data_IF_264691399594
#
_entry.id   IF_264691399594
#
_cell.length_a   1.000
_cell.length_b   1.000
_cell.length_c   1.000
_cell.angle_alpha   90.00
_cell.angle_beta   90.00
_cell.angle_gamma   90.00
#
_symmetry.space_group_name_H-M   'P 1'
#
loop_
_entity.id
_entity.type
_entity.pdbx_description
1 polymer ?
#
# COMPACT_ATOMS: atom_id res chain seq x y z
N UNK A 1 15.93 9.31 18.53
CA UNK A 1 15.94 7.92 17.62
C UNK A 1 14.27 7.52 18.55
N UNK A 2 13.16 7.27 18.17
CA UNK A 2 12.03 6.31 18.27
C UNK A 2 11.98 5.31 17.96
N UNK A 3 11.00 4.50 18.77
CA UNK A 3 10.71 3.22 18.28
C UNK A 3 8.95 3.04 18.56
N UNK A 4 8.65 2.23 17.91
CA UNK A 4 7.16 1.27 17.56
C UNK A 4 7.20 0.09 17.38
N UNK A 5 6.36 -0.43 17.66
CA UNK A 5 6.09 -2.20 18.31
C UNK A 5 4.57 -2.63 17.09
N UNK A 6 5.21 -3.34 16.03
CA UNK A 6 4.21 -3.56 15.10
C UNK A 6 4.12 -5.36 14.88
N UNK A 7 2.43 -5.60 15.27
CA UNK A 7 2.34 -7.42 15.10
C UNK A 7 1.58 -7.44 13.75
N UNK A 8 1.75 -8.01 12.86
CA UNK A 8 1.58 -8.19 11.70
C UNK A 8 1.62 -9.50 10.61
N UNK A 9 0.99 -10.73 11.52
CA UNK A 9 1.23 -12.15 11.54
C UNK A 9 3.06 -12.76 11.80
N UNK A 10 3.59 -13.30 10.88
CA UNK A 10 4.90 -13.92 11.15
C UNK A 10 6.05 -12.47 10.84
N UNK A 11 6.22 -12.70 11.95
CA UNK A 11 7.04 -11.77 11.91
C UNK A 11 8.32 -11.60 10.90
N UNK A 12 9.06 -12.51 10.43
CA UNK A 12 10.03 -12.84 10.00
C UNK A 12 9.87 -11.57 8.46
N UNK A 13 9.24 -12.02 7.79
CA UNK A 13 8.56 -10.78 6.65
C UNK A 13 8.58 -9.47 6.76
N UNK A 14 7.74 -9.41 8.36
CA UNK A 14 7.37 -8.15 8.36
C UNK A 14 8.94 -6.61 9.10
N UNK A 15 9.50 -8.08 9.73
CA UNK A 15 10.92 -7.49 9.80
C UNK A 15 12.10 -7.05 8.94
N UNK A 16 12.41 -7.99 7.58
CA UNK A 16 12.90 -7.74 6.82
C UNK A 16 12.30 -6.68 5.93
N UNK A 17 10.84 -6.80 5.65
CA UNK A 17 10.48 -5.61 4.85
C UNK A 17 11.20 -4.15 5.63
N UNK A 18 10.40 -4.34 7.13
CA UNK A 18 11.01 -2.63 7.97
C UNK A 18 12.33 -2.73 7.51
N UNK A 19 13.15 -3.56 7.62
CA UNK A 19 14.19 -3.21 7.85
C UNK A 19 15.55 -2.56 6.61
N UNK A 20 13.83 -3.20 5.46
CA UNK A 20 14.48 -1.81 3.78
C UNK A 20 14.37 -0.88 3.61
N UNK A 21 13.23 0.08 4.85
CA UNK A 21 12.78 1.24 4.66
C UNK A 21 13.69 2.25 5.22
N UNK A 22 14.16 3.50 4.30
CA UNK A 22 14.75 4.76 4.78
C UNK A 22 14.75 4.90 5.84
N UNK A 23 15.09 5.17 6.77
CA UNK A 23 14.93 6.18 8.03
C UNK A 23 15.04 4.93 9.16
N UNK A 24 14.43 4.07 8.72
CA UNK A 24 15.02 2.20 9.76
C UNK A 24 16.11 2.48 9.95
N UNK A 25 16.31 2.33 11.49
CA UNK A 25 17.97 2.31 12.02
C UNK A 25 18.07 1.06 12.36
N UNK A 26 17.12 0.47 13.43
CA UNK A 26 17.15 -0.92 13.56
C UNK A 26 15.76 -1.94 13.63
N UNK A 27 15.65 -3.44 13.29
CA UNK A 27 14.59 -3.55 13.87
C UNK A 27 15.35 -4.74 14.77
N UNK A 28 13.80 -5.66 15.49
CA UNK A 28 14.23 -6.99 15.77
C UNK A 28 12.92 -7.62 15.76
N UNK A 29 12.81 -9.07 16.39
CA UNK A 29 11.97 -9.72 16.63
C UNK A 29 11.55 -9.97 17.72
N UNK A 30 10.18 -10.51 18.20
CA UNK A 30 10.10 -10.80 19.66
C UNK A 30 9.03 -10.94 20.17
N UNK A 31 7.79 -10.93 21.38
CA UNK A 31 7.13 -11.42 21.61
C UNK A 31 6.25 -10.49 22.49
N UNK A 32 4.88 -9.82 21.82
CA UNK A 32 4.57 -8.75 23.05
C UNK A 32 2.92 -8.60 23.27
N UNK A 33 2.32 -8.06 24.28
CA UNK A 33 1.44 -7.74 25.21
C UNK A 33 1.02 -9.39 25.53
N UNK A 34 1.19 -10.27 25.73
CA UNK A 34 0.83 -11.54 26.07
C UNK A 34 0.14 -11.57 27.96
N UNK A 35 -0.63 -12.25 28.18
CA UNK A 35 -0.78 -12.50 29.66
C UNK A 35 -0.20 -12.66 30.79
N UNK A 36 1.19 -12.75 30.37
CA UNK A 36 2.05 -12.93 31.34
C UNK A 36 3.85 -12.61 30.44
N UNK A 37 4.36 -12.06 31.93
CA UNK A 37 5.48 -11.44 31.81
C UNK A 37 7.15 -11.92 30.55
N UNK A 38 6.84 -13.51 30.36
CA UNK A 38 7.99 -14.19 29.83
C UNK A 38 7.03 -14.89 29.35
N UNK A 39 8.33 -15.13 28.23
CA UNK A 39 7.63 -16.47 26.99
C UNK A 39 8.78 -16.87 26.09
N UNK A 40 8.46 -17.69 25.20
CA UNK A 40 9.20 -18.26 24.64
C UNK A 40 8.73 -18.95 23.08
N UNK A 41 9.08 -19.29 21.88
CA UNK A 41 8.13 -19.19 20.85
C UNK A 41 7.35 -20.99 21.06
N UNK A 42 8.01 -21.79 22.02
CA UNK A 42 6.91 -23.24 22.36
C UNK A 42 5.95 -22.26 23.22
N UNK A 43 5.94 -21.22 24.08
CA UNK A 43 5.14 -21.25 24.82
C UNK A 43 3.60 -20.04 24.43
N UNK A 44 4.24 -18.95 23.08
CA UNK A 44 3.43 -18.27 22.89
C UNK A 44 1.98 -18.17 22.80
N UNK A 45 1.64 -19.16 22.37
CA UNK A 45 0.41 -19.48 22.08
C UNK A 45 -0.66 -19.90 23.15
N UNK A 46 0.19 -20.43 24.22
CA UNK A 46 -0.59 -20.44 25.90
C UNK A 46 0.13 -18.65 26.57
N UNK A 47 0.43 -18.62 26.44
CA UNK A 47 1.07 -16.96 26.94
C UNK A 47 0.40 -16.23 26.36
N UNK A 48 -0.53 -16.27 25.05
CA UNK A 48 -1.17 -15.17 24.48
C UNK A 48 -0.26 -14.15 23.52
N UNK A 49 0.71 -14.02 23.48
CA UNK A 49 2.01 -13.27 22.92
C UNK A 49 1.64 -12.88 21.36
N UNK A 50 1.31 -11.92 20.76
CA UNK A 50 1.72 -11.57 19.65
C UNK A 50 3.18 -11.44 19.38
N UNK A 51 3.58 -12.63 18.05
CA UNK A 51 4.73 -12.48 17.64
C UNK A 51 4.48 -10.64 16.97
N UNK A 52 5.88 -9.85 17.13
CA UNK A 52 5.73 -8.60 16.83
C UNK A 52 7.48 -8.03 16.54
N UNK A 53 7.59 -6.92 15.70
CA UNK A 53 8.92 -6.29 15.58
C UNK A 53 8.39 -5.05 15.55
N UNK A 54 9.74 -4.64 16.48
CA UNK A 54 10.24 -3.58 17.19
C UNK A 54 10.60 -2.27 15.98
N UNK A 55 10.37 -1.40 15.60
CA UNK A 55 11.00 -0.59 14.73
C UNK A 55 11.69 0.30 15.26
N UNK A 56 13.07 0.35 15.43
CA UNK A 56 13.60 1.99 15.77
C UNK A 56 14.11 2.61 14.38
N UNK A 57 13.44 3.91 14.86
CA UNK A 57 13.66 4.76 13.57
C UNK A 57 14.65 6.23 14.04
N UNK A 58 14.05 6.79 12.85
CA UNK A 58 15.01 8.37 13.15
C UNK A 58 13.77 8.97 12.26
N UNK A 59 13.21 9.81 13.52
CA UNK A 59 12.01 10.80 13.00
C UNK A 59 12.62 11.94 12.67
N UNK A 60 13.64 12.38 12.35
CA UNK A 60 13.84 13.37 11.34
C UNK A 60 14.04 12.94 9.55
N UNK A 61 14.15 11.50 9.51
CA UNK A 61 13.97 10.80 8.08
C UNK A 61 12.95 10.27 7.47
N UNK A 62 11.79 9.66 8.76
CA UNK A 62 10.53 8.97 8.54
C UNK A 62 9.77 9.46 9.64
N UNK A 63 8.63 9.91 9.37
CA UNK A 63 7.27 10.16 10.17
C UNK A 63 6.90 8.55 11.11
N UNK A 64 6.37 8.68 12.71
CA UNK A 64 5.14 7.56 12.95
C UNK A 64 4.12 7.24 11.62
N UNK A 65 3.44 8.23 11.11
CA UNK A 65 2.31 8.36 10.07
C UNK A 65 3.13 7.37 9.31
N UNK A 66 4.14 7.59 8.39
CA UNK A 66 4.96 7.05 7.26
C UNK A 66 5.29 5.56 7.26
N UNK A 67 5.83 5.22 9.06
CA UNK A 67 6.00 3.68 9.48
C UNK A 67 4.41 3.10 8.97
N UNK A 68 2.93 3.73 9.87
CA UNK A 68 2.17 3.47 9.57
C UNK A 68 1.22 2.94 8.39
N UNK A 69 1.47 3.88 7.47
CA UNK A 69 1.22 3.65 5.87
C UNK A 69 1.81 2.64 5.63
N UNK A 70 3.12 1.94 5.46
CA UNK A 70 4.07 1.02 5.03
C UNK A 70 3.61 -0.38 5.81
N UNK A 71 3.17 0.09 7.30
CA UNK A 71 2.58 -1.26 7.79
C UNK A 71 1.04 -1.50 7.20
N UNK A 72 0.34 -0.78 7.11
CA UNK A 72 -1.13 -0.64 6.17
C UNK A 72 -0.64 -1.95 4.66
N UNK A 73 0.11 -1.24 4.02
CA UNK A 73 0.38 -1.72 2.80
C UNK A 73 0.46 -3.16 3.13
N UNK A 74 1.02 -3.75 4.17
CA UNK A 74 1.60 -5.22 4.13
C UNK A 74 0.62 -6.38 4.89
N UNK A 75 -0.41 -5.81 5.63
CA UNK A 75 -1.20 -6.51 6.29
C UNK A 75 -2.97 -6.62 6.16
N UNK A 76 -3.25 -7.58 6.17
CA UNK A 76 -5.00 -7.58 5.81
C UNK A 76 -5.24 -7.10 6.98
N UNK A 77 -6.11 -5.82 7.13
CA UNK A 77 -6.61 -4.70 8.79
C UNK A 77 -7.76 -5.69 8.72
N UNK A 78 -8.62 -6.29 8.25
CA UNK A 78 -9.85 -6.73 8.34
C UNK A 78 -9.93 -8.18 8.86
N UNK A 79 -8.48 -9.11 8.91
CA UNK A 79 -8.76 -10.36 9.06
C UNK A 79 -8.22 -10.59 10.65
N UNK A 80 -8.70 -11.04 11.70
CA UNK A 80 -8.67 -11.30 12.67
C UNK A 80 -8.26 -12.54 13.16
N UNK A 81 -7.10 -12.45 13.71
CA UNK A 81 -5.95 -13.59 14.40
C UNK A 81 -5.63 -14.50 12.95
N UNK A 82 -5.41 -13.57 11.92
CA UNK A 82 -4.86 -14.21 10.75
C UNK A 82 -4.00 -13.41 10.01
N UNK A 83 -3.23 -13.91 8.98
CA UNK A 83 -2.25 -13.11 7.89
C UNK A 83 -1.97 -14.41 7.36
N UNK A 84 -2.28 -13.92 5.72
CA UNK A 84 -1.81 -15.02 5.02
C UNK A 84 -2.17 -16.40 5.43
N UNK A 85 -1.59 -17.45 5.08
CA UNK A 85 -1.83 -18.81 5.68
C UNK A 85 -1.78 -18.64 7.22
N UNK A 86 -1.12 -17.92 7.88
CA UNK A 86 -0.28 -17.80 9.60
C UNK A 86 -2.39 -17.47 10.02
N UNK A 87 -2.08 -18.38 11.15
CA UNK A 87 -3.61 -18.73 11.66
C UNK A 87 -3.29 -19.01 12.98
N UNK A 88 -3.95 -17.89 14.35
CA UNK A 88 -3.80 -18.26 15.59
C UNK A 88 -3.38 -16.82 15.88
N UNK A 89 -3.73 -16.24 17.19
CA UNK A 89 -3.83 -15.43 17.82
C UNK A 89 -2.32 -14.52 18.35
N UNK A 90 -1.40 -15.27 17.85
CA UNK A 90 0.08 -15.04 17.91
C UNK A 90 0.16 -14.30 16.52
N UNK A 91 -0.17 -14.82 15.69
CA UNK A 91 -0.18 -13.35 14.12
C UNK A 91 -1.37 -12.69 14.37
N UNK A 92 -1.66 -12.46 15.00
CA UNK A 92 -2.89 -10.83 15.56
C UNK A 92 -2.28 -10.12 15.18
N UNK A 93 -3.08 -8.95 14.25
CA UNK A 93 -2.52 -8.06 14.14
C UNK A 93 -2.32 -6.53 15.10
N UNK A 94 -1.66 -5.54 15.39
CA UNK A 94 -1.37 -4.47 16.09
C UNK A 94 0.06 -3.64 16.47
N UNK A 95 -0.45 -2.13 16.87
CA UNK A 95 -0.20 -1.23 16.72
C UNK A 95 0.26 -1.05 18.52
N UNK A 96 1.75 -1.34 18.96
CA UNK A 96 1.87 -0.86 20.54
C UNK A 96 2.74 0.11 20.67
N UNK A 97 2.31 1.43 21.54
CA UNK A 97 3.25 2.52 21.66
C UNK A 97 3.33 2.79 22.92
N UNK A 98 4.73 3.63 23.38
CA UNK A 98 5.27 3.47 24.47
C UNK A 98 4.53 5.17 25.18
N UNK A 99 4.23 5.91 24.29
CA UNK A 99 4.10 7.26 24.13
C UNK A 99 2.47 7.44 23.99
N UNK A 100 1.80 8.67 24.59
CA UNK A 100 0.44 8.56 24.56
C UNK A 100 -0.32 9.75 23.30
N UNK A 101 1.50 10.14 23.12
CA UNK A 101 1.57 11.35 21.98
C UNK A 101 1.37 10.05 20.41
N UNK A 102 2.06 9.47 20.75
CA UNK A 102 2.14 8.41 19.60
C UNK A 102 0.67 7.76 19.02
N UNK A 103 -0.17 7.38 20.29
CA UNK A 103 -1.42 6.88 20.37
C UNK A 103 -2.36 7.87 19.53
N UNK A 104 -2.02 9.17 19.48
CA UNK A 104 -3.04 10.38 18.69
C UNK A 104 -2.75 9.97 17.10
N UNK A 105 -1.23 9.85 16.95
CA UNK A 105 -1.38 9.48 15.53
C UNK A 105 -1.71 8.33 15.03
N UNK A 106 -1.52 7.36 16.04
CA UNK A 106 -1.97 5.56 15.26
C UNK A 106 -3.64 5.84 15.37
N UNK A 107 -4.10 6.61 15.96
CA UNK A 107 -5.67 6.80 15.99
C UNK A 107 -6.36 7.05 15.03
N UNK A 108 -5.58 8.37 14.61
CA UNK A 108 -6.10 9.45 13.50
C UNK A 108 -5.79 8.16 11.82
N UNK A 109 -4.35 8.24 11.83
CA UNK A 109 -4.39 6.82 10.84
C UNK A 109 -5.82 5.62 10.88
N UNK A 110 -5.96 5.11 11.99
CA UNK A 110 -6.18 3.72 12.06
C UNK A 110 -8.54 4.42 11.47
N UNK A 111 -8.42 5.46 11.90
CA UNK A 111 -9.93 6.50 11.49
C UNK A 111 -9.71 6.44 9.82
N UNK A 112 -8.43 6.72 9.51
CA UNK A 112 -8.47 7.22 8.07
C UNK A 112 -8.86 5.82 6.98
N UNK A 113 -7.86 4.69 7.46
CA UNK A 113 -8.41 2.82 6.95
C UNK A 113 -9.60 2.70 7.60
N UNK A 114 -10.10 3.23 8.47
CA UNK A 114 -12.07 2.40 9.04
C UNK A 114 -12.37 3.12 7.80
N UNK A 115 -12.43 4.33 7.44
CA UNK A 115 -12.97 5.58 6.67
C UNK A 115 -12.59 4.96 4.76
N UNK A 116 -11.98 4.81 4.67
CA UNK A 116 -11.42 4.39 3.25
C UNK A 116 -11.95 2.92 3.28
N UNK A 117 -12.11 1.74 3.95
CA UNK A 117 -12.43 0.50 3.70
C UNK A 117 -13.76 0.38 4.22
N UNK A 118 -14.56 1.55 4.92
CA UNK A 118 -15.50 1.33 4.85
C UNK A 118 -16.51 0.30 5.94
N UNK A 119 -15.33 -0.36 6.73
CA UNK A 119 -15.10 -1.42 7.60
C UNK A 119 -14.53 -1.22 9.23
N UNK A 120 -15.14 -1.31 10.09
CA UNK A 120 -14.12 -1.34 11.20
C UNK A 120 -12.64 -2.33 11.27
N UNK A 121 -11.49 -2.12 11.33
CA UNK A 121 -10.15 -2.79 11.27
C UNK A 121 -10.33 -3.43 12.70
N UNK A 122 -9.33 -4.73 12.27
CA UNK A 122 -9.19 -5.97 13.37
C UNK A 122 -7.97 -5.69 14.11
N UNK A 123 -7.24 -4.52 13.95
CA UNK A 123 -5.54 -4.02 14.79
C UNK A 123 -6.43 -3.68 15.57
N UNK A 124 -5.47 -4.22 17.16
CA UNK A 124 -4.86 -3.57 18.07
C UNK A 124 -4.62 -2.16 17.86
N UNK A 125 -4.67 -1.41 19.03
CA UNK A 125 -4.56 -0.07 18.86
C UNK A 125 -4.31 0.10 20.73
N UNK A 126 -2.84 -0.25 21.45
CA UNK A 126 -2.71 -1.07 22.59
C UNK A 126 -1.04 -0.24 23.47
N UNK A 127 -1.28 0.23 24.66
CA UNK A 127 -0.06 0.54 24.83
C UNK A 127 0.83 -0.97 25.16
N UNK A 128 2.38 -0.62 24.74
CA UNK A 128 3.02 -1.45 24.95
C UNK A 128 3.37 -2.17 26.26
N UNK A 129 2.58 -3.51 26.74
CA UNK A 129 2.62 -3.27 28.28
C UNK A 129 4.52 -4.18 28.71
N UNK A 130 4.58 -5.22 27.66
CA UNK A 130 5.89 -5.88 27.78
C UNK A 130 6.48 -6.37 26.05
N UNK A 131 8.03 -6.64 25.89
CA UNK A 131 7.92 -6.85 24.85
C UNK A 131 9.10 -7.92 25.23
N UNK A 132 9.06 -9.38 24.60
CA UNK A 132 9.99 -10.03 24.96
C UNK A 132 11.08 -10.55 24.00
N UNK A 133 12.16 -10.01 23.42
CA UNK A 133 13.11 -10.54 22.63
C UNK A 133 13.39 -12.00 22.37
N UNK A 134 12.66 -12.06 20.55
CA UNK A 134 12.90 -13.37 20.77
C UNK A 134 14.18 -14.29 20.07
N UNK A 135 14.36 -15.37 20.04
CA UNK A 135 15.70 -16.12 20.28
C UNK A 135 16.18 -15.99 19.05
N UNK A 136 17.33 -15.83 19.23
CA UNK A 136 18.58 -15.66 18.15
C UNK A 136 18.09 -15.90 16.81
N UNK A 137 17.84 -17.27 16.60
CA UNK A 137 17.87 -17.97 15.55
C UNK A 137 16.47 -17.36 14.52
N UNK A 138 15.14 -16.45 15.20
CA UNK A 138 14.16 -15.65 14.81
C UNK A 138 14.93 -14.68 14.29
N UNK A 139 15.80 -13.87 14.90
CA UNK A 139 16.17 -12.27 14.40
C UNK A 139 17.26 -12.17 12.97
N UNK A 140 16.68 -11.12 11.87
CA UNK A 140 17.29 -11.04 10.72
C UNK A 140 16.94 -13.00 10.13
N UNK A 141 16.08 -13.43 10.31
CA UNK A 141 15.43 -14.91 9.93
C UNK A 141 15.89 -14.90 8.08
N UNK A 142 14.92 -13.88 7.63
CA UNK A 142 15.19 -13.79 5.95
C UNK A 142 16.48 -13.63 5.45
N UNK A 143 17.19 -12.73 6.14
CA UNK A 143 18.58 -12.36 5.56
C UNK A 143 19.30 -13.42 5.83
N UNK A 144 19.54 -14.30 6.97
CA UNK A 144 20.19 -15.50 6.63
C UNK A 144 19.59 -16.68 5.86
N UNK A 145 18.34 -16.62 5.57
CA UNK A 145 17.51 -17.59 5.05
C UNK A 145 16.74 -17.39 3.71
N UNK A 146 17.30 -16.97 2.80
CA UNK A 146 16.59 -15.71 1.78
C UNK A 146 15.58 -16.74 1.11
N UNK A 147 15.41 -18.26 0.87
CA UNK A 147 14.00 -18.99 0.36
C UNK A 147 13.53 -19.64 1.64
N UNK A 148 13.06 -18.61 2.80
CA UNK A 148 12.86 -18.94 4.10
C UNK A 148 10.80 -18.56 4.01
N UNK A 149 10.18 -19.14 4.72
CA UNK A 149 8.54 -18.46 4.41
C UNK A 149 8.19 -17.12 4.84
N UNK A 150 7.91 -16.43 3.78
CA UNK A 150 7.12 -15.16 4.29
C UNK A 150 5.57 -14.58 3.36
N UNK A 151 4.84 -14.36 3.82
CA UNK A 151 3.37 -14.30 3.81
C UNK A 151 3.49 -13.05 3.21
N UNK A 152 4.36 -12.07 3.15
CA UNK A 152 4.33 -10.61 2.52
C UNK A 152 5.51 -10.23 1.40
N UNK A 153 5.21 -9.53 0.64
CA UNK A 153 6.11 -9.36 -0.23
C UNK A 153 7.32 -8.36 -0.18
N UNK A 154 8.28 -8.84 0.40
CA UNK A 154 9.33 -7.80 0.77
C UNK A 154 9.48 -6.35 0.14
N UNK A 155 9.49 -6.86 -0.51
CA UNK A 155 9.94 -5.17 -2.36
C UNK A 155 8.82 -4.33 -1.61
N UNK A 156 7.72 -4.85 -1.71
CA UNK A 156 7.14 -3.32 -1.55
C UNK A 156 7.16 -2.56 -0.61
N UNK A 157 8.49 -2.72 0.22
CA UNK A 157 9.30 -1.60 0.86
C UNK A 157 10.25 -0.87 -0.19
N UNK A 158 10.18 -1.13 -1.70
CA UNK A 158 10.71 -0.21 -2.70
C UNK A 158 10.15 0.35 -3.40
N UNK A 159 8.81 0.55 -3.22
CA UNK A 159 7.64 1.08 -3.79
C UNK A 159 8.00 2.69 -3.19
N UNK A 160 7.60 3.58 -3.71
CA UNK A 160 7.20 4.58 -3.00
C UNK A 160 6.16 5.15 -2.50
N UNK A 161 6.63 5.90 -1.20
CA UNK A 161 5.03 5.58 0.21
C UNK A 161 4.26 6.93 -0.85
N UNK A 162 3.11 6.75 -0.90
CA UNK A 162 2.19 8.03 -0.94
C UNK A 162 1.14 8.27 -0.23
N UNK A 163 1.25 9.44 0.39
CA UNK A 163 -0.11 9.24 1.84
C UNK A 163 -1.64 10.37 0.98
N UNK A 164 -1.91 9.17 1.32
CA UNK A 164 -3.83 9.53 0.52
C UNK A 164 -4.29 10.67 1.22
N UNK A 165 -3.84 11.48 2.21
CA UNK A 165 -4.35 12.50 3.00
C UNK A 165 -4.22 13.73 2.06
N UNK A 166 -2.51 13.73 1.32
CA UNK A 166 -2.36 14.43 0.49
C UNK A 166 -3.19 14.64 -0.81
N UNK A 167 -3.90 13.72 -1.01
CA UNK A 167 -4.93 13.42 -2.34
C UNK A 167 -6.14 13.54 -2.09
N UNK A 168 -6.78 14.53 -1.25
CA UNK A 168 -8.31 14.13 -0.36
C UNK A 168 -9.53 14.13 -1.96
N UNK A 169 -10.37 13.72 -2.00
CA UNK A 169 -10.98 13.38 -2.76
C UNK A 169 -12.39 15.02 -2.73
N UNK A 170 -12.39 15.40 -4.25
CA UNK A 170 -13.32 16.35 -3.79
C UNK A 170 -14.32 16.13 -4.15
N UNK A 171 -15.85 17.25 -3.53
CA UNK A 171 -16.91 17.04 -3.79
C UNK A 171 -17.32 16.66 -4.94
N UNK A 172 -18.92 16.30 -5.22
CA UNK A 172 -19.27 15.57 -6.44
C UNK A 172 -19.88 17.17 -7.71
N UNK A 173 -19.65 18.35 -6.52
CA UNK A 173 -19.90 19.19 -7.18
C UNK A 173 -18.63 20.30 -8.14
N UNK A 174 -17.74 19.74 -7.20
CA UNK A 174 -16.19 20.35 -7.37
C UNK A 174 -16.08 19.74 -8.95
N UNK A 175 -16.07 18.29 -8.99
CA UNK A 175 -15.62 17.69 -9.90
C UNK A 175 -16.35 17.25 -10.63
N UNK A 176 -17.95 18.22 -11.01
CA UNK A 176 -18.70 18.33 -12.00
C UNK A 176 -18.34 19.87 -12.86
N UNK A 177 -17.38 20.62 -11.54
CA UNK A 177 -17.25 22.01 -12.26
C UNK A 177 -16.10 21.82 -13.25
N UNK A 178 -14.90 21.01 -12.41
CA UNK A 178 -13.41 20.43 -13.22
C UNK A 178 -13.30 19.87 -14.17
N UNK A 179 -14.12 18.79 -14.65
CA UNK A 179 -13.74 17.49 -15.32
C UNK A 179 -15.04 17.79 -16.80
N UNK A 180 -14.17 17.17 -17.81
CA UNK A 180 -15.21 17.31 -18.98
C UNK A 180 -15.94 16.13 -18.35
N UNK A 181 -17.42 16.52 -19.63
CA UNK A 181 -18.54 15.35 -19.38
C UNK A 181 -17.59 14.10 -19.46
N UNK A 182 -16.76 14.00 -20.65
CA UNK A 182 -16.22 11.87 -20.95
C UNK A 182 -15.21 11.76 -19.25
N UNK A 183 -14.77 12.87 -19.16
CA UNK A 183 -13.46 12.35 -18.01
C UNK A 183 -14.89 12.03 -16.73
N UNK A 184 -15.95 13.08 -16.29
CA UNK A 184 -17.17 13.03 -15.28
C UNK A 184 -17.52 11.23 -15.65
N UNK A 185 -17.92 10.91 -16.61
CA UNK A 185 -18.80 9.51 -17.42
C UNK A 185 -17.71 8.85 -16.84
N UNK A 186 -16.34 8.78 -17.49
CA UNK A 186 -15.30 7.63 -17.09
C UNK A 186 -15.71 7.58 -15.48
N UNK A 187 -14.61 8.25 -14.74
CA UNK A 187 -14.48 8.04 -13.57
C UNK A 187 -15.65 8.13 -12.46
N UNK A 188 -17.01 8.77 -12.36
CA UNK A 188 -17.96 8.47 -11.73
C UNK A 188 -19.13 7.69 -12.48
N UNK A 189 -19.01 7.08 -13.22
CA UNK A 189 -20.41 6.71 -14.23
C UNK A 189 -19.67 5.39 -14.53
N UNK A 190 -18.51 5.19 -14.40
CA UNK A 190 -18.35 3.30 -14.92
C UNK A 190 -18.10 3.49 -16.16
N UNK A 191 -17.91 4.73 -16.75
CA UNK A 191 -18.51 4.46 -18.98
C UNK A 191 -16.57 4.39 -19.36
N UNK A 192 -16.59 3.86 -20.76
CA UNK A 192 -15.23 3.21 -21.21
C UNK A 192 -15.11 4.52 -22.40
N UNK A 193 -13.97 5.13 -22.65
CA UNK A 193 -13.76 5.73 -23.91
C UNK A 193 -13.45 5.22 -24.88
N UNK A 194 -13.03 5.75 -26.13
CA UNK A 194 -13.57 4.98 -27.45
C UNK A 194 -12.08 4.42 -27.44
N UNK A 195 -11.45 3.56 -27.68
CA UNK A 195 -10.18 2.47 -28.24
C UNK A 195 -9.51 2.95 -29.47
N UNK A 196 -8.15 3.61 -29.47
CA UNK A 196 -7.68 4.20 -30.39
C UNK A 196 -7.74 5.70 -30.54
N UNK A 197 -8.84 6.37 -30.02
CA UNK A 197 -9.24 7.74 -29.83
C UNK A 197 -9.40 8.33 -28.54
N UNK A 198 -8.12 8.31 -27.80
CA UNK A 198 -8.05 9.37 -26.45
C UNK A 198 -6.88 9.23 -26.37
N UNK A 199 -6.69 10.63 -25.49
CA UNK A 199 -5.32 11.16 -25.51
C UNK A 199 -3.73 10.55 -25.21
N UNK A 200 -4.13 9.46 -24.50
CA UNK A 200 -3.01 9.09 -23.88
C UNK A 200 -1.93 6.99 -24.48
N UNK A 201 -2.96 6.90 -25.71
CA UNK A 201 -2.82 5.86 -26.17
C UNK A 201 -1.09 5.57 -26.79
N UNK A 202 -1.01 6.73 -27.20
CA UNK A 202 0.41 6.79 -28.05
C UNK A 202 1.31 8.10 -27.30
N UNK A 203 1.24 7.96 -26.05
CA UNK A 203 2.08 8.60 -25.06
C UNK A 203 2.82 8.08 -24.83
N UNK A 204 4.27 7.62 -24.75
CA UNK A 204 6.08 7.06 -24.04
C UNK A 204 6.77 8.46 -24.06
N UNK A 205 6.22 9.68 -23.63
CA UNK A 205 6.98 10.84 -22.94
C UNK A 205 7.37 9.82 -21.71
N UNK A 206 8.70 10.26 -21.20
CA UNK A 206 8.57 9.96 -19.37
C UNK A 206 8.08 11.31 -18.70
N UNK A 207 7.73 10.27 -17.57
CA UNK A 207 6.48 11.15 -16.52
C UNK A 207 5.87 10.30 -15.89
N UNK A 208 4.94 10.35 -14.90
CA UNK A 208 3.90 10.01 -14.50
C UNK A 208 2.50 10.12 -15.15
N UNK A 209 1.61 9.06 -14.65
CA UNK A 209 0.63 9.60 -14.56
C UNK A 209 -0.74 9.46 -13.16
N UNK A 210 -1.19 10.39 -13.11
CA UNK A 210 -1.83 10.74 -11.75
C UNK A 210 -3.39 10.56 -12.19
N UNK A 211 -4.50 10.58 -10.70
CA UNK A 211 -6.18 10.42 -10.83
C UNK A 211 -6.02 11.94 -11.46
N UNK A 212 -7.24 11.68 -12.26
CA UNK A 212 -7.85 13.03 -12.60
C UNK A 212 -8.22 14.21 -11.54
N UNK A 213 -9.26 13.25 -11.06
CA UNK A 213 -9.85 13.47 -9.49
C UNK A 213 -9.13 13.74 -8.64
N UNK A 214 -8.45 13.55 -8.20
CA UNK A 214 -7.36 14.11 -7.18
C UNK A 214 -6.04 14.29 -7.46
N UNK A 215 -5.27 14.66 -8.27
CA UNK A 215 -4.14 13.91 -8.42
C UNK A 215 -3.27 13.07 -7.77
N UNK A 216 -3.03 11.84 -7.46
CA UNK A 216 -2.86 10.91 -6.56
C UNK A 216 -2.12 10.26 -7.89
N UNK A 217 -0.38 10.13 -7.68
CA UNK A 217 0.09 9.52 -8.69
C UNK A 217 -0.16 7.99 -8.51
N UNK A 218 -0.69 7.53 -9.84
CA UNK A 218 -0.83 5.97 -10.40
C UNK A 218 -0.20 5.26 -10.91
N UNK A 219 0.50 5.94 -12.06
CA UNK A 219 1.66 4.77 -12.49
C UNK A 219 2.67 5.94 -12.99
N UNK A 220 3.51 4.86 -13.22
CA UNK A 220 5.17 5.42 -14.13
C UNK A 220 5.05 5.56 -15.22
N UNK A 221 5.63 6.19 -16.52
CA UNK A 221 5.76 5.74 -17.70
C UNK A 221 6.61 5.07 -18.33
N UNK A 222 7.34 4.57 -17.02
CA UNK A 222 8.21 3.69 -17.30
C UNK A 222 7.48 2.50 -17.75
N UNK A 223 6.55 2.14 -16.80
CA UNK A 223 6.10 0.57 -16.89
C UNK A 223 4.95 0.56 -18.07
N UNK A 224 4.72 1.96 -18.87
CA UNK A 224 3.25 1.50 -19.73
C UNK A 224 4.06 1.26 -21.30
N UNK A 225 3.47 0.09 -22.08
CA UNK A 225 3.76 -0.86 -22.97
C UNK A 225 2.65 -0.52 -23.79
N UNK A 226 3.34 -0.38 -25.38
CA UNK A 226 2.23 -0.62 -26.84
C UNK A 226 1.47 -2.38 -26.64
N UNK A 227 0.80 -2.14 -25.96
CA UNK A 227 -0.35 -4.12 -25.98
C UNK A 227 -1.44 -3.67 -27.32
N UNK A 228 -1.33 -2.32 -27.80
CA UNK A 228 -2.28 -2.81 -29.01
C UNK A 228 -3.62 -2.84 -28.92
N UNK A 229 -4.24 -2.53 -27.72
CA UNK A 229 -5.38 -2.72 -27.13
C UNK A 229 -6.06 -1.10 -27.57
N UNK A 230 -5.61 -0.38 -27.76
CA UNK A 230 -6.37 0.81 -27.89
C UNK A 230 -6.37 2.25 -26.49
N UNK A 231 -6.27 1.90 -25.96
CA UNK A 231 -6.09 2.50 -24.28
C UNK A 231 -4.28 1.87 -23.83
N UNK A 232 -4.20 3.21 -22.76
CA UNK A 232 -3.19 3.28 -21.99
C UNK A 232 -2.90 2.46 -21.51
N UNK A 233 -1.85 1.32 -21.40
CA UNK A 233 -1.77 -0.14 -20.95
C UNK A 233 -0.28 -0.04 -19.71
N UNK A 234 -0.10 -0.44 -18.23
CA UNK A 234 0.94 -0.23 -17.73
C UNK A 234 1.19 -1.46 -16.95
N UNK A 235 2.32 -2.34 -16.67
CA UNK A 235 2.55 -3.18 -16.02
C UNK A 235 2.39 -3.62 -14.40
N UNK A 236 2.22 -2.22 -13.62
CA UNK A 236 2.39 -2.00 -12.33
C UNK A 236 1.77 -1.05 -12.44
N UNK A 237 0.83 -0.49 -10.89
CA UNK A 237 0.82 0.95 -10.96
C UNK A 237 1.80 1.09 -9.60
N UNK A 238 2.11 2.49 -9.86
CA UNK A 238 3.30 3.08 -9.02
C UNK A 238 3.93 2.81 -7.67
N UNK A 239 2.93 2.11 -6.67
CA UNK A 239 2.86 1.41 -5.66
C UNK A 239 1.69 0.62 -5.43
N UNK A 240 1.58 -0.53 -4.70
CA UNK A 240 0.47 -1.46 -5.00
C UNK A 240 -0.86 -0.68 -4.39
N UNK A 241 -0.66 -0.02 -3.36
CA UNK A 241 -1.71 0.33 -2.41
C UNK A 241 -2.23 1.90 -2.67
N UNK A 242 -2.22 2.42 -4.29
CA UNK A 242 -3.09 3.35 -5.11
C UNK A 242 -3.80 2.97 -5.88
N UNK A 243 -4.06 1.80 -5.92
CA UNK A 243 -5.39 1.08 -6.66
C UNK A 243 -6.11 0.24 -6.07
N UNK A 244 -7.31 -0.10 -5.78
CA UNK A 244 -8.44 -1.24 -5.53
C UNK A 244 -9.10 -2.00 -6.82
N UNK A 245 -9.22 -2.92 -6.10
CA UNK A 245 -9.67 -4.13 -6.94
C UNK A 245 -11.11 -4.26 -6.70
N UNK A 246 -12.20 -4.60 -7.77
CA UNK A 246 -13.41 -4.81 -7.37
C UNK A 246 -13.30 -5.93 -8.50
N UNK A 247 -14.20 -7.06 -8.25
CA UNK A 247 -14.89 -7.82 -9.20
C UNK A 247 -16.23 -7.21 -10.25
N UNK A 248 -16.44 -7.12 -11.43
CA UNK A 248 -16.85 -6.81 -12.62
C UNK A 248 -17.39 -7.61 -13.54
N UNK A 249 -18.55 -7.81 -13.01
CA UNK A 249 -19.53 -8.94 -14.10
C UNK A 249 -20.26 -8.14 -15.27
N UNK A 250 -20.28 -7.18 -15.43
CA UNK A 250 -20.77 -6.12 -16.24
C UNK A 250 -20.97 -6.79 -17.47
N UNK A 251 -21.39 -6.16 -18.69
CA UNK A 251 -21.54 -6.65 -19.95
C UNK A 251 -21.46 -8.77 -20.21
N UNK A 252 -21.74 -9.38 -19.16
CA UNK A 252 -21.79 -10.93 -19.15
C UNK A 252 -20.25 -10.95 -19.41
N UNK A 253 -19.24 -10.21 -18.78
CA UNK A 253 -17.86 -10.42 -18.79
C UNK A 253 -17.71 -10.49 -17.07
N UNK A 254 -16.49 -11.29 -16.93
CA UNK A 254 -15.82 -11.57 -15.43
C UNK A 254 -14.65 -10.80 -15.97
N UNK A 255 -14.13 -9.72 -15.31
CA UNK A 255 -13.03 -8.81 -15.11
C UNK A 255 -12.58 -8.37 -13.97
N UNK A 256 -11.62 -7.36 -13.60
CA UNK A 256 -11.31 -7.36 -12.42
C UNK A 256 -11.14 -5.55 -12.81
N UNK A 257 -12.20 -5.01 -11.73
CA UNK A 257 -12.20 -3.35 -12.15
C UNK A 257 -10.54 -3.17 -11.42
N UNK A 258 -10.14 -1.57 -11.93
CA UNK A 258 -9.33 -0.82 -10.94
C UNK A 258 -9.87 0.49 -10.74
N UNK A 259 -10.27 0.47 -9.79
CA UNK A 259 -10.24 2.13 -9.29
C UNK A 259 -9.04 2.94 -8.36
N UNK A 260 -8.98 4.22 -8.38
CA UNK A 260 -8.06 4.94 -7.53
C UNK A 260 -8.37 4.78 -6.44
N UNK A 261 -7.42 4.73 -5.39
CA UNK A 261 -7.35 4.74 -3.63
C UNK A 261 -8.14 5.93 -3.18
N UNK A 262 -7.90 6.90 -3.58
CA UNK A 262 -8.08 8.19 -3.07
C UNK A 262 -9.59 8.73 -3.58
N UNK A 263 -9.40 8.55 -4.89
CA UNK A 263 -10.79 9.43 -5.81
C UNK A 263 -11.86 8.25 -5.44
N UNK A 264 -11.75 6.96 -5.61
CA UNK A 264 -12.49 5.78 -6.05
C UNK A 264 -13.05 6.07 -7.40
N UNK A 265 -11.91 6.40 -8.02
CA UNK A 265 -12.55 7.29 -9.60
C UNK A 265 -12.06 5.71 -10.19
N UNK A 266 -13.57 5.05 -11.11
CA UNK A 266 -12.83 4.31 -12.45
C UNK A 266 -11.86 4.20 -13.17
N UNK A 267 -11.05 3.33 -13.28
CA UNK A 267 -9.49 3.66 -14.22
C UNK A 267 -10.02 2.84 -15.20
N UNK A 268 -10.27 1.25 -15.13
CA UNK A 268 -10.46 0.74 -16.24
C UNK A 268 -9.99 -0.58 -15.61
N UNK A 269 -9.66 -1.55 -16.23
CA UNK A 269 -9.25 -2.91 -15.54
C UNK A 269 -8.02 -3.11 -15.77
N UNK A 270 -7.36 -5.23 -15.45
CA UNK A 270 -6.55 -5.46 -15.24
C UNK A 270 -6.47 -7.01 -15.30
N UNK A 271 -5.62 -7.40 -16.47
CA UNK A 271 -5.88 -8.43 -16.98
C UNK A 271 -4.60 -9.46 -17.27
N UNK A 272 -4.65 -10.70 -17.24
CA UNK A 272 -3.28 -11.64 -16.81
C UNK A 272 -1.90 -11.86 -18.22
N UNK A 273 -2.95 -10.88 -18.96
CA UNK A 273 -2.39 -11.29 -20.58
C UNK A 273 -0.77 -10.08 -20.86
N UNK A 274 -0.41 -9.17 -19.77
CA UNK A 274 0.57 -8.56 -19.72
C UNK A 274 1.94 -9.06 -19.84
N UNK A 275 2.82 -8.43 -20.36
CA UNK A 275 4.72 -8.79 -20.19
C UNK A 275 5.16 -9.44 -19.23
N UNK A 276 5.40 -10.98 -19.43
CA UNK A 276 5.80 -11.96 -18.65
C UNK A 276 6.87 -11.73 -17.60
N UNK A 277 7.47 -10.87 -18.73
CA UNK A 277 9.18 -10.36 -17.73
C UNK A 277 8.89 -9.21 -16.78
N UNK A 278 7.57 -8.54 -16.82
CA UNK A 278 7.14 -7.15 -16.05
C UNK A 278 6.02 -7.63 -15.31
N UNK A 279 6.21 -8.89 -14.31
CA UNK A 279 4.90 -9.74 -14.09
C UNK A 279 3.57 -9.65 -14.47
N UNK A 280 3.42 -10.07 -15.56
CA UNK A 280 2.40 -10.84 -16.58
C UNK A 280 1.23 -9.48 -16.59
N UNK A 281 0.97 -8.72 -15.71
CA UNK A 281 -0.28 -8.05 -15.50
C UNK A 281 -0.25 -6.82 -16.51
N UNK A 282 -1.18 -6.82 -17.10
CA UNK A 282 -2.11 -5.52 -18.04
C UNK A 282 -2.97 -4.83 -17.65
N UNK A 283 -2.87 -3.76 -16.85
CA UNK A 283 -3.68 -2.41 -16.28
C UNK A 283 -4.15 -1.67 -17.32
N UNK A 284 -5.45 -1.82 -18.47
CA UNK A 284 -5.45 -1.16 -19.05
C UNK A 284 -6.81 0.11 -18.84
N UNK A 285 -6.26 0.90 -18.56
CA UNK A 285 -6.61 2.36 -18.32
C UNK A 285 -6.76 3.29 -19.35
N UNK A 286 -8.16 4.01 -18.73
CA UNK A 286 -8.65 5.17 -19.39
C UNK A 286 -7.88 6.26 -19.43
N UNK A 287 -7.66 6.86 -20.54
CA UNK A 287 -6.95 8.22 -20.78
C UNK A 287 -8.05 9.52 -19.95
N UNK A 288 -9.30 9.58 -20.39
CA UNK A 288 -10.13 10.29 -19.64
C UNK A 288 -10.28 10.16 -18.30
N UNK A 289 -9.14 9.22 -17.50
CA UNK A 289 -9.17 9.03 -15.66
C UNK A 289 -8.25 9.33 -15.55
N UNK A 290 -7.07 9.86 -16.08
CA UNK A 290 -5.76 10.40 -15.79
C UNK A 290 -5.28 11.90 -16.30
N UNK A 291 -4.07 12.14 -15.48
CA UNK A 291 -3.41 13.28 -15.92
C UNK A 291 -2.61 12.84 -16.43
N UNK A 292 -1.45 13.26 -17.58
CA UNK A 292 -0.34 12.63 -17.52
C UNK A 292 0.72 14.48 -17.05
N UNK A 293 1.78 14.13 -16.39
CA UNK A 293 3.10 15.09 -16.06
C UNK A 293 3.99 14.30 -16.32
N UNK A 294 4.61 15.43 -17.26
CA UNK A 294 6.34 15.41 -17.87
C UNK A 294 7.33 15.49 -16.85
N UNK A 295 8.06 14.77 -17.03
CA UNK A 295 9.41 14.43 -16.07
C UNK A 295 9.51 15.90 -15.33
N UNK A 296 9.58 16.83 -16.37
CA UNK A 296 10.49 18.38 -16.47
C UNK A 296 9.73 18.76 -15.53
N UNK A 297 7.81 18.72 -15.39
CA UNK A 297 6.88 19.24 -14.98
C UNK A 297 6.82 18.80 -13.09
N UNK A 298 7.24 17.58 -12.99
CA UNK A 298 6.89 16.96 -11.82
C UNK A 298 7.39 17.94 -10.57
N UNK A 299 8.76 18.36 -10.58
CA UNK A 299 9.04 19.59 -9.39
C UNK A 299 7.93 20.47 -9.04
N UNK A 300 7.74 21.01 -10.09
CA UNK A 300 6.95 22.07 -10.08
C UNK A 300 5.58 22.04 -9.55
N UNK A 301 5.07 21.02 -9.91
CA UNK A 301 3.89 20.11 -10.20
C UNK A 301 3.66 19.36 -8.87
N UNK A 302 4.81 19.62 -8.05
CA UNK A 302 4.53 18.27 -6.57
C UNK A 302 5.00 17.07 -6.20
N UNK A 303 5.60 16.22 -6.93
CA UNK A 303 5.62 15.07 -7.46
C UNK A 303 7.48 15.06 -7.82
N UNK A 304 7.96 15.56 -7.18
CA UNK A 304 9.48 15.68 -7.04
C UNK A 304 10.24 14.75 -6.47
N UNK A 305 9.24 14.37 -5.35
CA UNK A 305 10.33 12.92 -4.46
C UNK A 305 10.08 11.91 -5.49
N UNK A 306 9.26 11.48 -6.49
CA UNK A 306 8.94 10.53 -7.26
C UNK A 306 10.36 10.63 -8.64
N UNK A 307 10.65 11.31 -8.81
CA UNK A 307 11.71 11.60 -9.48
C UNK A 307 13.18 10.78 -9.02
N UNK A 308 13.45 9.73 -7.94
CA UNK A 308 14.18 9.44 -7.65
C UNK A 308 13.94 7.74 -8.22
N UNK A 309 12.47 7.50 -8.49
CA UNK A 309 12.45 6.04 -8.95
C UNK A 309 12.02 6.25 -10.60
N UNK A 310 12.56 6.86 -10.85
CA UNK A 310 12.11 7.05 -12.50
C UNK A 310 12.98 6.33 -12.94
N UNK A 311 14.19 5.69 -12.65
CA UNK A 311 15.81 5.24 -12.89
C UNK A 311 15.64 3.68 -13.23
#
# INVERSE_FOLDING_TARGET
MAEIYLAGGCFWGLEEYFSRISGVEKTTVGYANGQVETTNYQLIKETDHAETVQVIYDPDKISLRAILLYYFRVIDPLSMNKQGNDRGRQYRTGVYYLDDADREVIAQVFAEEEKQLGHKIAVELEPLRHYILAEDYHQDYLKKNPEGYCHIDVTDADQPLIDPATYPKPSQEELKARLTEAQYQVTQENATERPFHNAYDQTFEEGIYVDITTGEPLFFAKDKFASGCGWPSFSRPIAKDVVHYYQDHSHGMERIEVRSRSGNAHLGHVFTDGPREQGGLRYCINSASLRFIPKEEMEVEGYGDLLKQMH
#
